data_IF_598970278662
#
_entry.id   IF_598970278662
#
_cell.length_a   1.000
_cell.length_b   1.000
_cell.length_c   1.000
_cell.angle_alpha   90.00
_cell.angle_beta   90.00
_cell.angle_gamma   90.00
#
_symmetry.space_group_name_H-M   'P 1'
#
loop_
_entity.id
_entity.type
_entity.pdbx_description
1 polymer ?
#
# COMPACT_ATOMS: atom_id res chain seq x y z
N UNK A 1 42.01 43.04 4.97
CA UNK A 1 42.14 41.95 3.96
C UNK A 1 41.54 40.74 4.18
N UNK A 2 40.26 40.53 3.16
CA UNK A 2 39.36 39.78 3.25
C UNK A 2 38.76 38.75 4.46
N UNK A 3 38.08 38.72 4.97
CA UNK A 3 37.46 37.72 6.01
C UNK A 3 36.49 36.79 5.23
N UNK A 4 36.49 35.39 4.78
CA UNK A 4 35.63 34.35 4.16
C UNK A 4 34.36 34.15 5.20
N UNK A 5 33.31 34.46 4.69
CA UNK A 5 32.11 34.39 5.48
C UNK A 5 31.56 33.06 4.70
N UNK A 6 31.75 32.00 5.40
CA UNK A 6 31.11 30.86 5.06
C UNK A 6 29.55 30.20 5.05
N UNK A 7 28.91 30.30 4.20
CA UNK A 7 27.29 30.67 3.97
C UNK A 7 27.26 28.78 4.77
N UNK A 8 26.73 28.78 5.86
CA UNK A 8 26.14 27.43 5.65
C UNK A 8 24.74 27.59 5.83
N UNK A 9 24.67 26.24 4.40
CA UNK A 9 22.86 26.48 3.80
C UNK A 9 22.56 24.86 4.88
N UNK A 10 22.10 25.95 5.74
CA UNK A 10 20.74 25.09 6.49
C UNK A 10 19.18 24.59 5.32
N UNK A 11 19.63 23.44 4.94
CA UNK A 11 18.36 22.65 4.42
C UNK A 11 17.64 22.56 5.12
N UNK A 12 16.45 23.39 4.93
CA UNK A 12 15.21 23.04 6.05
C UNK A 12 14.66 21.94 5.48
N UNK A 13 14.21 20.92 6.45
CA UNK A 13 13.60 20.10 6.13
C UNK A 13 11.98 20.13 5.38
N UNK A 14 11.98 20.72 4.40
CA UNK A 14 10.55 20.76 4.82
C UNK A 14 9.21 19.57 4.91
N UNK A 15 8.88 19.58 6.06
CA UNK A 15 8.05 18.53 6.69
C UNK A 15 6.15 18.96 5.77
N UNK A 16 6.51 17.97 4.70
CA UNK A 16 5.32 18.54 3.84
C UNK A 16 3.51 18.23 4.60
N UNK A 17 3.80 19.54 4.84
CA UNK A 17 2.65 19.79 5.11
C UNK A 17 1.49 20.16 4.87
N UNK A 18 0.36 18.98 4.55
CA UNK A 18 -1.00 19.03 4.10
C UNK A 18 -1.16 18.31 2.75
N UNK A 19 -2.33 17.39 2.46
CA UNK A 19 -2.85 16.80 0.88
C UNK A 19 -3.26 18.14 0.34
N UNK A 20 -2.08 17.48 -0.95
CA UNK A 20 -2.03 18.40 -1.80
C UNK A 20 -3.26 18.13 -3.00
N UNK A 21 -3.98 19.11 -3.63
CA UNK A 21 -4.90 19.47 -4.66
C UNK A 21 -4.69 18.53 -5.94
N UNK A 22 -3.22 18.09 -6.18
CA UNK A 22 -3.23 17.96 -7.34
C UNK A 22 -3.16 16.17 -7.37
N UNK A 23 -3.42 15.45 -8.56
CA UNK A 23 -4.16 14.32 -8.54
C UNK A 23 -3.29 13.39 -9.40
N UNK A 24 -1.64 14.28 -10.05
CA UNK A 24 -0.54 13.60 -9.93
C UNK A 24 0.13 13.12 -8.54
N UNK A 25 0.34 14.38 -7.50
CA UNK A 25 1.18 14.27 -6.36
C UNK A 25 0.55 12.85 -5.33
N UNK A 26 -0.96 13.06 -5.62
CA UNK A 26 -1.54 12.16 -4.54
C UNK A 26 -1.38 10.69 -5.49
N UNK A 27 -1.62 10.55 -6.40
CA UNK A 27 -1.03 9.37 -7.30
C UNK A 27 0.42 8.70 -7.16
N UNK A 28 1.54 9.55 -6.76
CA UNK A 28 2.75 9.28 -6.52
C UNK A 28 3.02 8.97 -5.04
N UNK A 29 2.31 9.64 -3.99
CA UNK A 29 1.71 9.43 -2.27
C UNK A 29 1.59 8.30 -2.17
N UNK A 30 0.35 7.82 -2.86
CA UNK A 30 0.01 6.35 -3.31
C UNK A 30 0.42 5.00 -3.71
N UNK A 31 1.51 5.67 -4.85
CA UNK A 31 2.49 4.55 -5.04
C UNK A 31 3.46 4.58 -3.87
N UNK A 32 4.30 5.63 -3.36
CA UNK A 32 5.13 5.43 -2.38
C UNK A 32 4.79 4.70 -0.92
N UNK A 33 2.81 4.82 -1.07
CA UNK A 33 2.96 3.98 0.41
C UNK A 33 2.55 2.92 0.20
N UNK A 34 2.26 2.30 -0.55
CA UNK A 34 2.16 1.04 -1.13
C UNK A 34 3.41 0.23 -1.63
N UNK A 35 4.72 1.05 -1.75
CA UNK A 35 6.06 0.23 -2.05
C UNK A 35 6.30 0.53 -0.09
N UNK A 36 6.07 1.80 0.50
CA UNK A 36 6.50 1.51 2.01
C UNK A 36 7.62 2.40 1.80
N UNK A 37 7.58 3.61 0.75
CA UNK A 37 9.19 4.30 1.08
C UNK A 37 9.23 5.26 2.10
N UNK A 38 8.26 5.27 2.65
CA UNK A 38 8.64 5.53 4.28
C UNK A 38 9.54 4.96 4.88
N UNK A 39 9.04 3.44 5.22
CA UNK A 39 9.85 2.32 5.58
C UNK A 39 11.69 1.81 5.41
N UNK A 40 11.55 2.02 3.77
CA UNK A 40 12.48 1.92 3.02
C UNK A 40 13.47 3.11 3.93
N UNK A 41 13.14 4.20 3.78
CA UNK A 41 13.88 5.64 3.91
C UNK A 41 14.21 5.39 6.01
N UNK A 42 13.10 5.18 6.44
CA UNK A 42 13.39 4.49 7.96
C UNK A 42 14.47 3.63 8.21
N UNK A 43 14.28 2.99 7.32
CA UNK A 43 15.03 1.18 7.61
C UNK A 43 17.01 1.40 7.75
N UNK A 44 17.02 0.79 9.13
CA UNK A 44 18.39 0.32 9.12
C UNK A 44 18.72 -0.43 10.30
N UNK A 45 19.71 -0.51 10.84
CA UNK A 45 20.44 -1.56 11.54
C UNK A 45 19.55 -1.74 13.16
N UNK A 46 19.41 -0.22 13.35
CA UNK A 46 18.93 0.08 15.03
C UNK A 46 17.38 0.06 15.05
N UNK A 47 16.68 0.06 13.78
CA UNK A 47 15.19 0.41 13.44
C UNK A 47 14.25 -0.79 13.74
N UNK A 48 13.33 -0.88 14.65
CA UNK A 48 12.16 -1.77 15.05
C UNK A 48 12.30 -2.46 13.28
N UNK A 49 11.28 -3.41 13.68
CA UNK A 49 10.64 -4.17 12.50
C UNK A 49 9.68 -3.72 12.51
N UNK A 50 8.67 -3.50 11.27
CA UNK A 50 7.73 -2.68 10.44
C UNK A 50 7.41 -3.90 9.16
N UNK A 51 6.04 -3.71 9.38
CA UNK A 51 5.51 -4.16 8.20
C UNK A 51 4.00 -3.34 7.79
N UNK A 52 4.11 -3.50 6.04
CA UNK A 52 2.99 -2.64 5.78
C UNK A 52 2.66 -3.65 4.37
N UNK A 53 1.63 -4.41 4.56
CA UNK A 53 0.92 -5.06 3.42
C UNK A 53 -0.12 -4.16 2.97
N UNK A 54 -0.21 -4.49 1.47
CA UNK A 54 -1.81 -3.60 0.70
C UNK A 54 -2.44 -4.33 0.10
N UNK A 55 -3.79 -5.16 0.04
CA UNK A 55 -4.61 -5.46 0.07
C UNK A 55 -5.57 -4.87 -1.44
N UNK A 56 -5.20 -5.08 -2.93
CA UNK A 56 -6.24 -4.44 -3.49
C UNK A 56 -7.19 -5.50 -3.65
N UNK A 57 -8.78 -5.01 -3.09
CA UNK A 57 -9.25 -6.01 -3.42
C UNK A 57 -10.35 -5.46 -4.51
N UNK A 58 -9.57 -4.73 -5.98
CA UNK A 58 -10.30 -4.10 -6.96
C UNK A 58 -9.81 -2.77 -6.13
N UNK A 59 -9.54 -1.64 -6.82
CA UNK A 59 -9.14 -1.03 -6.24
C UNK A 59 -9.79 0.36 -6.20
N UNK A 60 -11.33 0.03 -6.65
CA UNK A 60 -12.26 0.94 -7.00
C UNK A 60 -13.53 0.72 -5.65
N UNK A 61 -13.41 -0.98 -5.89
CA UNK A 61 -13.89 -1.80 -4.19
C UNK A 61 -14.02 -1.96 -2.98
N UNK A 62 -12.78 -2.22 -2.77
CA UNK A 62 -11.90 -2.37 -1.37
C UNK A 62 -10.51 -2.08 -1.97
N UNK A 63 -9.76 -1.82 -0.62
CA UNK A 63 -8.39 -1.69 -0.67
C UNK A 63 -8.22 -1.94 1.06
N UNK A 64 -7.36 -2.49 1.61
CA UNK A 64 -6.63 -2.60 3.01
C UNK A 64 -5.74 -2.19 3.01
N UNK A 65 -5.05 -2.07 4.17
CA UNK A 65 -4.36 -1.90 4.59
C UNK A 65 -3.55 -2.23 6.14
N UNK A 66 -2.68 -2.92 5.95
CA UNK A 66 -2.16 -3.85 7.40
C UNK A 66 -0.94 -3.19 7.56
N UNK A 67 -0.54 -2.47 8.64
CA UNK A 67 0.86 -2.19 9.32
C UNK A 67 1.10 -2.23 10.82
N UNK A 68 1.95 -3.38 11.07
CA UNK A 68 2.29 -4.23 12.35
C UNK A 68 3.47 -3.32 12.33
N UNK A 69 3.29 -2.77 13.54
CA UNK A 69 4.88 -1.55 14.03
C UNK A 69 5.26 -2.51 15.18
N UNK A 70 6.59 -2.62 15.08
CA UNK A 70 7.69 -3.37 16.27
C UNK A 70 7.09 -4.80 16.62
N UNK A 71 5.95 -5.29 15.96
CA UNK A 71 5.73 -7.10 15.94
C UNK A 71 4.62 -6.99 17.43
N UNK A 72 3.71 -5.61 17.57
CA UNK A 72 2.89 -5.58 18.27
C UNK A 72 1.77 -4.98 18.28
N UNK A 73 1.41 -3.83 17.79
CA UNK A 73 0.18 -3.25 17.04
C UNK A 73 -0.47 -3.81 15.50
N UNK A 74 -1.08 -3.83 15.54
CA UNK A 74 -1.74 -4.08 14.00
C UNK A 74 -2.56 -2.76 13.55
N UNK A 75 -2.23 -2.19 13.05
CA UNK A 75 -3.26 -1.09 12.70
C UNK A 75 -3.82 -1.52 11.10
N UNK A 76 -5.26 -1.71 11.14
CA UNK A 76 -5.90 -1.98 9.78
C UNK A 76 -6.86 -0.64 9.38
N UNK A 77 -6.65 -0.62 7.94
CA UNK A 77 -7.31 0.74 7.12
C UNK A 77 -8.45 -0.14 6.41
N UNK A 78 -9.80 0.10 6.17
CA UNK A 78 -10.55 -0.18 4.94
C UNK A 78 -10.73 0.97 4.28
N UNK A 79 -10.96 0.61 2.98
CA UNK A 79 -11.39 1.58 2.10
C UNK A 79 -12.14 0.95 1.55
N UNK A 80 -13.61 0.96 0.96
CA UNK A 80 -14.61 1.04 0.56
C UNK A 80 -15.10 1.29 -0.76
N UNK A 81 -15.96 1.21 -1.14
CA UNK A 81 -16.60 1.66 -1.82
C UNK A 81 -17.55 2.52 -1.50
N UNK A 82 -16.92 4.20 -2.12
CA UNK A 82 -18.11 5.16 -1.78
C UNK A 82 -19.23 5.08 -2.41
N UNK A 83 -20.15 4.89 -1.81
CA UNK A 83 -21.71 5.46 -2.10
C UNK A 83 -21.90 6.72 -2.37
N UNK A 84 -21.75 7.30 -3.41
CA UNK A 84 -21.96 8.74 -3.99
C UNK A 84 -23.64 8.93 -3.89
N UNK A 85 -24.53 8.25 -3.69
CA UNK A 85 -26.02 8.37 -3.75
C UNK A 85 -25.93 9.11 -2.12
N UNK A 86 -25.24 9.05 -1.14
CA UNK A 86 -25.24 9.74 0.16
C UNK A 86 -24.65 11.19 0.12
N UNK A 87 -24.25 11.95 -0.80
CA UNK A 87 -23.61 13.10 -1.35
C UNK A 87 -24.43 14.28 -1.76
N UNK A 88 -25.06 15.05 -1.14
CA UNK A 88 -25.99 16.19 -1.34
C UNK A 88 -25.22 17.05 -1.91
N UNK A 89 -25.19 17.45 -3.02
CA UNK A 89 -24.67 18.81 -3.02
C UNK A 89 -23.68 19.66 -2.60
N UNK A 90 -22.47 19.49 -2.22
CA UNK A 90 -21.02 20.22 -1.55
C UNK A 90 -19.94 19.47 -2.77
N UNK A 91 -19.37 20.23 -3.71
CA UNK A 91 -17.88 20.42 -4.24
C UNK A 91 -16.95 20.15 -3.51
N UNK A 92 -17.00 20.30 -2.22
CA UNK A 92 -15.77 19.98 -1.87
C UNK A 92 -15.64 18.84 -0.96
N UNK A 93 -16.58 17.88 -0.99
CA UNK A 93 -16.63 16.56 -0.24
C UNK A 93 -16.20 15.49 -1.06
N UNK A 94 -16.17 15.71 -2.61
CA UNK A 94 -15.71 15.24 -3.77
C UNK A 94 -13.91 14.54 -4.12
N UNK A 95 -13.56 15.08 -2.86
CA UNK A 95 -11.63 15.52 -3.40
C UNK A 95 -10.86 14.64 -1.97
N UNK A 96 -11.37 14.22 -1.05
CA UNK A 96 -10.77 13.38 -0.20
C UNK A 96 -11.09 11.33 -0.48
N UNK A 97 -9.90 11.36 -1.38
CA UNK A 97 -9.93 9.88 -1.50
C UNK A 97 -9.72 9.30 0.01
N UNK A 98 -10.14 8.35 0.96
CA UNK A 98 -9.76 7.73 2.01
C UNK A 98 -10.31 7.96 2.88
N UNK A 99 -11.45 8.27 3.40
CA UNK A 99 -11.41 8.09 4.76
C UNK A 99 -11.63 6.39 5.43
N UNK A 100 -10.53 6.25 5.13
CA UNK A 100 -9.96 4.43 5.63
C UNK A 100 -11.08 4.51 7.37
N UNK A 101 -11.58 3.34 7.45
CA UNK A 101 -11.75 3.12 8.70
C UNK A 101 -10.82 2.37 9.01
N UNK A 102 -10.47 3.53 9.90
CA UNK A 102 -9.22 2.72 10.89
C UNK A 102 -9.55 1.71 12.26
N UNK A 103 -8.90 0.76 12.24
CA UNK A 103 -9.31 0.19 13.78
C UNK A 103 -7.83 -0.77 14.11
N UNK A 104 -7.67 -0.68 15.38
CA UNK A 104 -6.26 -1.62 15.69
C UNK A 104 -6.14 -2.43 16.95
N UNK A 105 -5.09 -3.17 17.12
CA UNK A 105 -5.46 -4.18 17.89
C UNK A 105 -3.80 -4.57 18.48
N UNK A 106 -3.54 -4.53 19.74
CA UNK A 106 -2.57 -5.03 20.34
C UNK A 106 -2.21 -6.74 19.85
N UNK A 107 -1.19 -7.09 19.48
CA UNK A 107 -1.07 -8.47 19.26
C UNK A 107 -0.08 -8.97 20.42
N UNK A 108 -0.10 -10.06 20.41
CA UNK A 108 0.53 -10.92 21.83
C UNK A 108 1.58 -11.21 21.02
N UNK A 109 3.00 -11.80 21.64
CA UNK A 109 4.01 -12.54 21.07
C UNK A 109 4.13 -13.43 20.15
N UNK A 110 2.93 -14.53 20.42
CA UNK A 110 2.90 -15.38 19.32
C UNK A 110 1.96 -15.11 18.47
N UNK A 111 1.18 -14.26 18.45
CA UNK A 111 -0.10 -13.74 17.55
C UNK A 111 1.47 -13.16 16.44
N UNK A 112 2.33 -12.19 16.78
CA UNK A 112 3.12 -11.57 16.04
C UNK A 112 4.21 -11.99 15.30
N UNK A 113 4.98 -13.32 16.48
CA UNK A 113 5.65 -14.16 15.73
C UNK A 113 4.84 -14.78 14.50
N UNK A 114 3.98 -15.79 14.85
CA UNK A 114 3.11 -16.60 13.61
C UNK A 114 2.72 -15.99 12.20
N UNK A 115 2.55 -14.41 12.57
CA UNK A 115 1.95 -13.68 11.18
C UNK A 115 3.53 -13.00 10.56
N UNK A 116 4.69 -12.68 11.51
CA UNK A 116 6.33 -13.02 10.54
C UNK A 116 6.59 -14.21 10.25
N UNK A 117 6.48 -14.86 10.31
CA UNK A 117 6.86 -16.48 10.27
C UNK A 117 6.39 -17.08 8.83
N UNK A 118 4.87 -16.24 8.54
CA UNK A 118 3.95 -16.95 7.71
C UNK A 118 4.46 -15.98 6.45
N UNK A 119 5.11 -14.90 6.48
CA UNK A 119 5.38 -14.07 6.00
C UNK A 119 6.85 -14.27 5.48
N UNK A 120 8.16 -15.07 6.41
CA UNK A 120 9.23 -15.54 6.11
C UNK A 120 9.05 -16.61 4.60
N UNK A 121 8.14 -17.41 5.28
CA UNK A 121 7.92 -18.57 4.82
C UNK A 121 7.35 -18.58 3.62
N UNK A 122 6.74 -17.35 2.86
CA UNK A 122 5.87 -16.88 1.96
C UNK A 122 7.44 -15.92 1.37
N UNK A 123 7.87 -16.09 1.23
CA UNK A 123 9.35 -15.61 0.99
C UNK A 123 9.49 -13.95 0.76
N UNK A 124 8.77 -12.77 1.73
CA UNK A 124 8.13 -11.94 2.27
C UNK A 124 9.96 -10.39 2.22
N UNK A 125 10.60 -11.45 2.58
CA UNK A 125 11.92 -11.45 3.09
C UNK A 125 13.34 -11.71 1.91
N UNK A 126 12.59 -12.31 1.11
CA UNK A 126 13.56 -12.95 -0.34
C UNK A 126 13.91 -11.23 -1.26
N UNK A 127 14.34 -12.28 -2.51
CA UNK A 127 14.40 -11.28 -3.22
C UNK A 127 12.83 -10.82 -3.71
N UNK A 128 12.77 -9.50 -4.57
CA UNK A 128 11.84 -9.22 -4.60
C UNK A 128 11.51 -9.51 -6.29
N UNK A 129 9.78 -10.22 -6.10
CA UNK A 129 9.38 -10.69 -7.99
C UNK A 129 9.02 -9.84 -8.86
N UNK A 130 10.64 -9.52 -9.05
CA UNK A 130 10.37 -8.38 -10.27
C UNK A 130 9.23 -8.90 -11.33
N UNK A 131 9.00 -7.73 -12.37
CA UNK A 131 8.30 -7.69 -12.92
C UNK A 131 6.88 -8.38 -12.52
N UNK A 132 6.13 -8.47 -11.50
CA UNK A 132 5.04 -8.69 -11.16
C UNK A 132 4.08 -8.08 -11.80
N UNK A 133 3.42 -7.96 -12.59
CA UNK A 133 2.17 -7.00 -12.93
C UNK A 133 1.05 -6.80 -11.84
N UNK A 134 0.87 -5.29 -11.67
CA UNK A 134 -0.31 -5.11 -10.20
C UNK A 134 -1.04 -4.09 -11.17
N UNK A 135 -2.36 -4.90 -11.41
CA UNK A 135 -3.49 -3.32 -11.87
C UNK A 135 -4.38 -3.52 -10.51
N UNK A 136 -4.90 -2.16 -10.80
CA UNK A 136 -5.89 -1.64 -10.21
C UNK A 136 -7.14 -2.57 -10.11
N UNK A 137 -7.32 -3.48 -11.39
CA UNK A 137 -8.52 -4.00 -11.76
C UNK A 137 -8.77 -5.46 -11.16
N UNK A 138 -7.37 -5.84 -10.82
CA UNK A 138 -7.50 -7.05 -10.20
C UNK A 138 -7.18 -7.05 -8.48
N UNK A 139 -6.53 -7.90 -8.72
CA UNK A 139 -6.48 -8.45 -6.84
C UNK A 139 -4.93 -8.86 -6.57
N UNK A 140 -4.53 -8.12 -5.68
CA UNK A 140 -2.56 -8.31 -5.87
C UNK A 140 -2.72 -8.01 -3.95
N UNK A 141 -1.12 -8.65 -3.68
CA UNK A 141 -0.83 -7.78 -2.50
C UNK A 141 0.24 -7.26 -2.75
N UNK A 142 0.77 -6.07 -2.39
CA UNK A 142 1.85 -5.64 -1.85
C UNK A 142 2.34 -6.00 -0.32
N UNK A 143 3.73 -6.28 -0.31
CA UNK A 143 4.51 -5.97 1.13
C UNK A 143 5.90 -5.03 0.92
N UNK A 144 5.58 -4.25 2.04
CA UNK A 144 6.85 -3.74 2.08
C UNK A 144 7.44 -4.00 3.63
N UNK A 145 8.76 -4.18 3.84
CA UNK A 145 9.11 -4.94 5.24
C UNK A 145 10.62 -3.95 5.67
N UNK A 146 10.49 -3.97 6.88
CA UNK A 146 12.06 -3.39 7.39
C UNK A 146 11.97 -4.59 8.43
N UNK A 147 12.87 -6.01 8.26
CA UNK A 147 13.15 -6.48 8.69
C UNK A 147 14.29 -6.76 9.11
N UNK A 148 14.63 -6.61 10.25
CA UNK A 148 16.29 -6.96 11.02
C UNK A 148 17.52 -5.95 10.53
N UNK A 149 16.77 -4.68 10.12
CA UNK A 149 17.24 -3.66 9.38
C UNK A 149 17.47 -3.36 7.85
N UNK A 150 16.93 -4.46 7.13
CA UNK A 150 16.87 -4.86 5.53
C UNK A 150 15.40 -4.22 5.39
N UNK A 151 15.74 -3.52 4.06
CA UNK A 151 14.26 -2.99 3.79
C UNK A 151 13.93 -4.25 2.55
N UNK A 152 13.20 -5.11 2.22
CA UNK A 152 12.11 -5.53 1.23
C UNK A 152 10.86 -5.39 0.81
N UNK A 153 10.82 -5.60 -0.27
CA UNK A 153 9.75 -5.13 -0.98
C UNK A 153 9.28 -6.56 -1.64
N UNK A 154 8.15 -6.88 -1.94
CA UNK A 154 7.97 -7.72 -3.24
C UNK A 154 5.79 -7.99 -3.20
N UNK A 155 5.33 -8.42 -4.10
CA UNK A 155 3.89 -7.83 -4.39
C UNK A 155 3.33 -9.76 -4.78
N UNK A 156 2.44 -9.91 -4.58
CA UNK A 156 1.53 -11.36 -5.20
C UNK A 156 0.44 -10.83 -6.17
N UNK A 157 0.49 -11.31 -7.06
CA UNK A 157 -1.05 -11.01 -8.17
C UNK A 157 -1.74 -11.84 -7.98
N UNK A 158 -3.19 -11.80 -8.12
CA UNK A 158 -3.78 -12.97 -8.50
C UNK A 158 -4.46 -12.94 -9.85
N UNK A 159 -4.91 -14.30 -10.47
CA UNK A 159 -4.17 -15.61 -10.00
C UNK A 159 -2.73 -15.64 -10.03
N UNK A 160 -2.01 -16.32 -9.43
CA UNK A 160 -0.70 -16.48 -9.58
C UNK A 160 -0.55 -18.11 -8.73
N UNK A 161 0.64 -18.89 -8.85
CA UNK A 161 1.11 -20.25 -8.01
C UNK A 161 1.50 -19.22 -6.56
N UNK A 162 2.19 -18.42 -6.75
CA UNK A 162 2.40 -17.49 -5.47
C UNK A 162 1.52 -17.35 -4.72
N UNK A 163 0.16 -16.67 -5.33
CA UNK A 163 -0.66 -16.16 -4.27
C UNK A 163 -1.20 -17.52 -4.00
N UNK A 164 -1.51 -18.72 -4.48
CA UNK A 164 -2.35 -20.29 -3.95
C UNK A 164 -1.89 -20.63 -3.02
N UNK A 165 -0.47 -20.72 -3.11
CA UNK A 165 0.82 -20.91 -1.97
C UNK A 165 0.83 -20.15 -0.82
N UNK A 166 0.31 -18.65 -0.84
CA UNK A 166 0.17 -17.68 0.37
C UNK A 166 -0.03 -18.36 1.36
N UNK A 167 0.52 -18.28 2.59
CA UNK A 167 -0.04 -18.47 4.18
C UNK A 167 -0.32 -17.14 5.13
N UNK A 168 0.06 -16.13 4.84
CA UNK A 168 0.42 -14.85 5.49
C UNK A 168 -1.07 -14.57 5.77
N UNK A 169 -1.67 -14.44 4.36
CA UNK A 169 -3.04 -13.94 4.14
C UNK A 169 -4.29 -14.83 5.41
N UNK A 170 -4.31 -15.61 5.46
CA UNK A 170 -4.89 -16.28 6.34
C UNK A 170 -4.59 -16.12 8.09
N UNK A 171 -3.64 -15.91 8.47
CA UNK A 171 -2.82 -15.57 9.43
C UNK A 171 -3.45 -14.46 9.68
N UNK A 172 -3.20 -13.19 8.41
CA UNK A 172 -3.65 -11.58 8.82
C UNK A 172 -4.69 -11.54 8.95
N UNK A 173 -5.68 -12.53 8.25
CA UNK A 173 -7.20 -12.22 8.20
C UNK A 173 -7.79 -12.43 9.66
N UNK A 174 -7.23 -13.63 10.25
CA UNK A 174 -7.35 -14.19 11.35
C UNK A 174 -7.35 -13.10 12.47
N UNK A 175 -6.15 -12.15 12.38
CA UNK A 175 -5.45 -11.36 13.26
C UNK A 175 -6.77 -10.03 13.24
N UNK A 176 -7.26 -9.55 11.70
CA UNK A 176 -7.36 -8.37 11.50
C UNK A 176 -9.30 -7.86 12.49
N UNK A 177 -8.79 -7.33 12.93
CA UNK A 177 -10.49 -6.90 14.15
C UNK A 177 -11.10 -6.01 13.44
N UNK A 178 -10.88 -5.65 12.02
CA UNK A 178 -11.61 -4.65 11.52
C UNK A 178 -13.45 -5.86 11.45
N UNK A 179 -14.84 -5.45 11.45
CA UNK A 179 -16.07 -6.16 11.02
C UNK A 179 -16.25 -6.07 9.42
N UNK A 180 -15.39 -5.18 8.64
CA UNK A 180 -15.89 -5.51 7.27
C UNK A 180 -15.25 -6.96 6.89
N UNK A 181 -15.91 -7.21 6.10
CA UNK A 181 -15.86 -8.40 5.22
C UNK A 181 -14.68 -8.50 4.08
N UNK A 182 -13.41 -8.81 4.00
CA UNK A 182 -12.52 -9.03 3.05
C UNK A 182 -13.55 -9.29 1.66
N UNK A 183 -13.13 -8.61 0.42
CA UNK A 183 -13.24 -8.73 -0.76
C UNK A 183 -12.56 -9.70 -1.34
N UNK A 184 -13.50 -11.28 -1.58
CA UNK A 184 -12.75 -12.19 -2.38
C UNK A 184 -12.27 -11.84 -3.27
N UNK A 185 -10.87 -12.44 -3.77
CA UNK A 185 -10.78 -12.69 -5.09
C UNK A 185 -11.62 -13.53 -6.23
N UNK A 186 -11.71 -12.59 -7.43
CA UNK A 186 -12.85 -12.82 -8.56
C UNK A 186 -12.24 -12.75 -9.63
N UNK A 187 -12.70 -13.29 -10.58
CA UNK A 187 -12.17 -13.31 -12.01
C UNK A 187 -13.41 -11.38 -12.70
N UNK A 188 -12.41 -10.81 -12.39
CA UNK A 188 -12.87 -9.06 -12.87
C UNK A 188 -12.87 -9.01 -14.50
N UNK A 189 -13.77 -8.27 -14.99
CA UNK A 189 -13.69 -7.99 -16.80
C UNK A 189 -12.56 -6.65 -16.70
N UNK A 190 -11.35 -7.75 -16.85
CA UNK A 190 -10.15 -7.02 -16.89
C UNK A 190 -9.78 -7.02 -19.10
N UNK A 191 -10.97 -6.95 -19.25
CA UNK A 191 -11.17 -6.51 -20.67
C UNK A 191 -13.15 -6.11 -21.14
N UNK A 192 -13.02 -4.76 -20.83
CA UNK A 192 -13.92 -4.32 -21.74
C UNK A 192 -13.26 -2.94 -21.97
N UNK A 193 -12.59 -2.59 -23.38
CA UNK A 193 -12.31 -1.25 -23.69
C UNK A 193 -14.10 -0.42 -23.83
N UNK A 194 -14.38 0.27 -22.93
CA UNK A 194 -15.81 0.61 -23.00
C UNK A 194 -15.69 2.16 -23.68
N UNK A 195 -15.41 2.16 -24.70
CA UNK A 195 -15.70 2.81 -26.17
C UNK A 195 -16.95 3.90 -25.58
N UNK A 196 -18.04 4.35 -24.64
CA UNK A 196 -19.24 5.27 -24.96
C UNK A 196 -19.55 5.69 -23.37
N UNK A 197 -18.62 5.99 -22.08
CA UNK A 197 -19.12 6.28 -20.98
C UNK A 197 -18.42 7.82 -20.51
N UNK A 198 -19.51 8.53 -20.33
CA UNK A 198 -18.96 9.45 -19.73
C UNK A 198 -17.76 10.04 -18.99
N UNK A 199 -16.44 10.16 -19.77
CA UNK A 199 -15.22 10.10 -19.62
C UNK A 199 -14.94 11.06 -17.44
N UNK A 200 -15.85 10.81 -16.75
CA UNK A 200 -15.08 10.33 -15.73
C UNK A 200 -13.63 9.35 -15.08
N UNK A 201 -12.68 10.11 -15.28
CA UNK A 201 -11.21 9.45 -15.21
C UNK A 201 -10.92 9.15 -14.13
N UNK A 202 -11.65 8.02 -13.77
CA UNK A 202 -10.94 7.38 -12.20
C UNK A 202 -10.37 6.19 -12.17
N UNK A 203 -8.85 6.66 -12.14
CA UNK A 203 -8.13 6.39 -11.09
C UNK A 203 -7.51 4.45 -11.24
N UNK A 204 -7.70 3.69 -12.71
CA UNK A 204 -7.35 2.96 -13.36
C UNK A 204 -5.64 3.47 -13.11
N UNK A 205 -5.19 2.64 -12.59
CA UNK A 205 -3.58 2.06 -12.80
C UNK A 205 -2.77 0.74 -13.42
N UNK A 206 -2.02 0.38 -13.94
CA UNK A 206 -1.26 -0.41 -13.57
C UNK A 206 0.75 -0.26 -13.01
N UNK A 207 0.76 -1.08 -12.38
CA UNK A 207 2.20 -0.74 -12.09
C UNK A 207 3.34 -2.37 -11.80
N UNK A 208 4.14 -2.39 -11.99
CA UNK A 208 4.74 -3.42 -11.66
C UNK A 208 5.66 -3.59 -10.54
N UNK A 209 6.12 -4.61 -10.06
CA UNK A 209 7.00 -4.88 -8.82
C UNK A 209 9.09 -4.62 -9.68
N UNK A 210 9.87 -3.98 -9.17
CA UNK A 210 10.76 -3.58 -9.94
C UNK A 210 11.75 -4.00 -8.03
N UNK A 211 13.33 -3.51 -8.44
CA UNK A 211 14.30 -4.06 -7.73
C UNK A 211 13.59 -3.56 -6.28
N UNK A 212 13.71 -2.57 -6.17
CA UNK A 212 13.60 -1.69 -5.06
C UNK A 212 12.27 -1.08 -4.56
N UNK A 213 11.37 -1.55 -5.08
CA UNK A 213 10.17 -1.10 -4.93
C UNK A 213 8.65 -0.87 -6.08
N UNK A 214 8.13 -0.52 -6.60
CA UNK A 214 7.50 -0.52 -7.79
C UNK A 214 8.11 0.27 -8.64
N UNK A 215 7.70 0.02 -9.57
CA UNK A 215 8.20 0.42 -11.33
C UNK A 215 6.59 0.57 -12.35
N UNK A 216 7.74 0.85 -13.67
CA UNK A 216 6.86 0.60 -14.46
C UNK A 216 5.15 1.95 -14.68
N UNK A 217 5.53 3.02 -13.76
CA UNK A 217 4.30 3.45 -13.57
C UNK A 217 3.76 4.32 -15.04
N UNK A 218 2.61 3.80 -15.93
CA UNK A 218 1.83 4.22 -17.17
C UNK A 218 0.46 4.51 -16.63
N UNK A 219 0.39 5.83 -16.72
CA UNK A 219 -0.97 6.52 -16.55
C UNK A 219 -1.77 5.64 -17.99
N UNK A 220 -2.57 4.94 -18.21
CA UNK A 220 -3.84 4.99 -19.30
C UNK A 220 -3.96 6.19 -19.69
N UNK A 221 -3.95 6.52 -20.54
CA UNK A 221 -4.41 7.72 -21.07
C UNK A 221 -5.61 7.51 -22.00
#
# INVERSE_FOLDING_TARGET
MGLVLALVSSAAACTSTGFTNNPLERKLSWFSYMEGGDIRAACGPATPNRYRLVYNGVYNEQVRTYELIAERHLNVGVIEAVDLTQFGEGIGGILAPWQAKMVGRDLDQEQSRALVNALAVDGAFGPPAVDTELSSRGFFWTIAACHQGAYHFTALAWPSQAWDDATFDDVLFALDPSPIAVNPPRKTLLDRINTGGPKNVESIFNTKVGENGLAGFQPLF
#
